data_IF_986489222935
#
_entry.id   IF_986489222935
#
_cell.length_a   1.000
_cell.length_b   1.000
_cell.length_c   1.000
_cell.angle_alpha   90.00
_cell.angle_beta   90.00
_cell.angle_gamma   90.00
#
_symmetry.space_group_name_H-M   'P 1'
#
loop_
_entity.id
_entity.type
_entity.pdbx_description
1 polymer ?
#
# COMPACT_ATOMS: atom_id res chain seq x y z
N UNK A 1 -59.92 -13.60 1.07
CA UNK A 1 -59.62 -15.02 0.02
C UNK A 1 -58.45 -15.12 0.13
N UNK A 2 -57.84 -15.83 1.44
CA UNK A 2 -56.47 -15.87 1.83
C UNK A 2 -55.76 -17.28 0.57
N UNK A 3 -54.45 -16.93 0.70
CA UNK A 3 -54.21 -17.94 -0.69
C UNK A 3 -52.60 -17.69 -0.08
N UNK A 4 -52.26 -18.97 0.66
CA UNK A 4 -50.83 -19.50 1.13
C UNK A 4 -50.17 -19.90 0.41
N UNK A 5 -48.77 -19.19 0.59
CA UNK A 5 -47.64 -20.01 -0.48
C UNK A 5 -46.93 -21.07 0.31
N UNK A 6 -46.74 -22.46 -0.50
CA UNK A 6 -46.05 -23.21 0.26
C UNK A 6 -44.49 -23.06 0.59
N UNK A 7 -43.87 -23.80 1.56
CA UNK A 7 -42.61 -23.71 2.03
C UNK A 7 -42.20 -24.91 1.45
N UNK A 8 -40.70 -24.20 1.32
CA UNK A 8 -39.61 -25.41 0.63
C UNK A 8 -38.58 -25.99 1.96
N UNK A 9 -38.28 -27.16 1.33
CA UNK A 9 -37.96 -28.36 1.93
C UNK A 9 -36.38 -28.33 2.57
N UNK A 10 -36.01 -28.30 3.51
CA UNK A 10 -34.16 -27.78 4.10
C UNK A 10 -33.13 -29.00 3.92
N UNK A 11 -32.12 -29.11 3.25
CA UNK A 11 -31.18 -30.24 2.96
C UNK A 11 -30.84 -30.56 4.43
N UNK A 12 -30.67 -31.81 4.35
CA UNK A 12 -29.94 -32.86 5.55
C UNK A 12 -28.51 -32.59 6.00
N UNK A 13 -28.04 -32.11 6.82
CA UNK A 13 -26.53 -31.85 7.77
C UNK A 13 -25.96 -33.23 7.28
N UNK A 14 -24.33 -33.02 6.85
CA UNK A 14 -23.45 -34.14 7.09
C UNK A 14 -22.80 -34.27 7.92
N UNK A 15 -23.02 -35.36 8.78
CA UNK A 15 -21.89 -35.50 10.08
C UNK A 15 -20.86 -35.48 9.87
N UNK A 16 -19.94 -34.86 10.67
CA UNK A 16 -18.03 -35.47 11.18
C UNK A 16 -18.20 -36.81 11.40
N UNK A 17 -17.08 -37.55 11.06
CA UNK A 17 -16.50 -38.49 10.98
C UNK A 17 -14.87 -38.28 11.62
N UNK A 18 -14.79 -38.49 13.09
CA UNK A 18 -13.21 -38.74 13.71
C UNK A 18 -12.32 -39.60 13.13
N UNK A 19 -10.86 -39.80 12.76
CA UNK A 19 -10.59 -40.88 13.04
C UNK A 19 -9.28 -40.99 14.19
N UNK A 20 -9.55 -41.37 14.89
CA UNK A 20 -8.44 -41.56 16.50
C UNK A 20 -7.39 -42.85 15.30
N UNK A 21 -6.00 -43.04 16.61
CA UNK A 21 -5.14 -43.87 17.08
C UNK A 21 -4.68 -44.01 15.91
N UNK A 22 -3.44 -45.04 15.64
CA UNK A 22 -2.55 -45.10 17.64
C UNK A 22 -1.09 -45.44 17.05
N UNK A 23 -0.66 -45.28 18.82
CA UNK A 23 1.04 -45.95 19.00
C UNK A 23 1.33 -47.23 18.27
N UNK A 24 2.76 -47.44 17.89
CA UNK A 24 3.59 -48.04 18.26
C UNK A 24 4.79 -47.99 18.71
N UNK A 25 5.70 -49.03 19.58
CA UNK A 25 6.71 -49.17 20.19
C UNK A 25 7.12 -50.35 20.43
N UNK A 26 8.51 -50.58 20.32
CA UNK A 26 8.95 -51.49 20.59
C UNK A 26 10.80 -51.87 19.81
N UNK A 27 11.48 -51.52 20.78
CA UNK A 27 12.48 -52.32 21.52
C UNK A 27 13.42 -53.25 20.88
N UNK A 28 14.52 -52.31 20.36
CA UNK A 28 15.78 -53.98 20.54
C UNK A 28 17.46 -53.84 21.24
N UNK A 29 17.89 -54.31 21.78
CA UNK A 29 18.43 -53.88 22.52
C UNK A 29 19.86 -54.66 21.56
N UNK A 30 20.81 -53.78 21.28
CA UNK A 30 22.41 -54.43 20.98
C UNK A 30 23.54 -53.43 21.43
N UNK A 31 24.56 -53.65 22.71
CA UNK A 31 25.92 -53.07 23.09
C UNK A 31 26.99 -52.79 22.01
N UNK A 32 27.35 -52.13 21.53
CA UNK A 32 28.53 -51.36 21.31
C UNK A 32 29.16 -50.30 21.27
N UNK A 33 29.90 -50.52 22.16
CA UNK A 33 30.76 -48.78 22.49
C UNK A 33 31.34 -48.53 20.96
N UNK A 34 31.66 -47.34 20.32
CA UNK A 34 32.80 -47.11 19.66
C UNK A 34 32.56 -45.03 19.80
N UNK A 35 33.03 -44.30 20.25
CA UNK A 35 33.35 -42.67 20.41
C UNK A 35 33.27 -42.41 19.07
N UNK A 36 32.42 -41.64 18.32
CA UNK A 36 32.28 -40.72 17.12
C UNK A 36 31.51 -39.57 17.79
N UNK A 37 32.06 -38.11 17.86
CA UNK A 37 31.60 -36.78 17.68
C UNK A 37 29.36 -36.38 17.53
N UNK A 38 29.35 -35.78 18.39
CA UNK A 38 27.80 -34.95 18.65
C UNK A 38 27.83 -34.52 17.24
N UNK A 39 27.02 -34.73 16.49
CA UNK A 39 26.76 -33.33 15.61
C UNK A 39 25.53 -32.76 15.89
N UNK A 40 25.59 -31.55 16.85
CA UNK A 40 24.37 -30.58 17.37
C UNK A 40 23.85 -30.44 15.84
N UNK A 41 22.33 -30.80 16.15
CA UNK A 41 21.46 -30.98 15.48
C UNK A 41 21.05 -29.42 15.16
N UNK A 42 20.63 -28.81 13.60
CA UNK A 42 19.90 -28.28 12.94
C UNK A 42 19.97 -26.56 13.33
N UNK A 43 21.13 -26.15 12.93
CA UNK A 43 21.67 -24.42 12.77
C UNK A 43 20.68 -24.03 11.87
N UNK A 44 19.37 -23.34 11.81
CA UNK A 44 18.20 -22.50 10.88
C UNK A 44 19.86 -21.83 9.94
N UNK A 45 19.59 -21.68 8.91
CA UNK A 45 20.36 -20.82 8.02
C UNK A 45 19.90 -19.48 8.30
N UNK A 46 20.83 -18.40 8.79
CA UNK A 46 20.69 -16.88 8.73
C UNK A 46 20.01 -16.76 8.31
N UNK A 47 18.64 -16.14 8.48
CA UNK A 47 17.65 -15.50 7.64
C UNK A 47 18.43 -13.94 7.75
N UNK A 48 18.63 -13.91 5.69
CA UNK A 48 18.58 -12.68 5.50
C UNK A 48 17.88 -11.40 5.83
N UNK A 49 18.34 -10.60 6.34
CA UNK A 49 17.39 -9.72 6.41
C UNK A 49 17.09 -8.80 5.07
N UNK A 50 16.24 -8.82 5.07
CA UNK A 50 15.99 -7.73 3.69
C UNK A 50 16.14 -6.80 3.92
N UNK A 51 17.31 -6.56 3.46
CA UNK A 51 18.18 -5.00 3.14
C UNK A 51 16.82 -3.95 2.71
N UNK A 52 16.95 -2.60 3.86
CA UNK A 52 15.40 -2.24 3.61
C UNK A 52 15.71 -1.02 2.60
N UNK A 53 14.05 -1.24 1.71
CA UNK A 53 14.42 -0.41 0.71
C UNK A 53 14.59 1.02 0.65
N UNK A 54 15.42 1.68 -0.51
CA UNK A 54 16.14 2.57 0.09
C UNK A 54 15.16 4.06 0.37
N UNK A 55 15.70 5.10 1.28
CA UNK A 55 14.93 6.01 1.55
C UNK A 55 14.53 6.75 0.10
N UNK A 56 13.60 7.44 -0.20
CA UNK A 56 13.62 8.67 -0.98
C UNK A 56 14.72 10.00 -0.30
N UNK A 57 15.18 10.31 -1.48
CA UNK A 57 16.05 12.14 -0.85
C UNK A 57 15.01 13.03 -0.96
N UNK A 58 14.83 13.50 0.70
CA UNK A 58 13.79 14.30 0.44
C UNK A 58 13.97 15.92 0.23
N UNK A 59 13.06 16.56 -0.44
CA UNK A 59 13.32 18.06 -0.77
C UNK A 59 11.83 19.13 -0.33
N UNK A 60 12.57 19.63 0.24
CA UNK A 60 10.70 20.79 1.20
C UNK A 60 9.93 21.63 0.12
N UNK A 61 8.95 21.52 0.00
CA UNK A 61 7.67 22.77 -0.71
C UNK A 61 7.41 23.12 0.86
N UNK A 62 6.73 24.38 0.45
CA UNK A 62 6.20 24.92 1.25
C UNK A 62 5.43 26.87 1.26
N UNK A 63 4.02 26.38 1.73
CA UNK A 63 3.38 27.65 1.11
C UNK A 63 2.10 27.43 2.58
N UNK A 64 1.84 28.54 2.70
CA UNK A 64 0.42 28.99 3.49
C UNK A 64 0.74 28.31 4.87
N UNK A 65 1.57 27.83 5.79
CA UNK A 65 2.08 27.45 7.14
C UNK A 65 1.82 25.95 6.87
N UNK A 66 2.30 25.49 5.66
CA UNK A 66 2.11 23.49 5.26
C UNK A 66 3.17 23.57 4.47
N UNK A 67 3.98 22.46 5.23
CA UNK A 67 5.71 22.13 4.56
C UNK A 67 4.97 20.33 4.30
N UNK A 68 5.45 20.64 2.76
CA UNK A 68 5.52 18.88 2.10
C UNK A 68 6.95 18.16 1.87
N UNK A 69 7.10 17.47 2.31
CA UNK A 69 8.38 16.69 1.90
C UNK A 69 7.79 16.11 0.96
N UNK A 70 8.71 16.08 -0.29
CA UNK A 70 8.55 15.36 -1.61
C UNK A 70 9.86 14.56 -2.21
N UNK A 71 10.06 13.49 -2.54
CA UNK A 71 10.93 12.76 -3.06
C UNK A 71 11.84 13.74 -4.41
N UNK A 72 13.26 13.60 -4.51
CA UNK A 72 13.95 14.02 -5.44
C UNK A 72 13.85 12.84 -6.45
N UNK A 73 13.42 11.68 -6.65
CA UNK A 73 13.70 10.62 -7.34
C UNK A 73 12.35 9.97 -8.63
N UNK A 74 11.59 10.56 -7.77
CA UNK A 74 9.75 10.42 -8.17
C UNK A 74 9.03 11.09 -7.93
N UNK A 75 7.49 11.88 -8.48
CA UNK A 75 6.52 12.28 -7.97
C UNK A 75 5.97 11.74 -7.21
N UNK A 76 6.59 11.68 -5.52
CA UNK A 76 6.16 11.29 -4.44
C UNK A 76 5.61 11.61 -3.56
N UNK A 77 4.96 11.81 -2.20
CA UNK A 77 4.90 12.88 -0.92
C UNK A 77 5.73 12.54 0.08
N UNK A 78 6.53 12.46 0.92
CA UNK A 78 7.50 11.57 2.23
C UNK A 78 6.18 11.73 3.42
N UNK A 79 5.51 12.56 3.41
CA UNK A 79 5.17 13.60 4.56
C UNK A 79 4.62 15.30 4.27
N UNK A 80 4.07 15.45 5.40
CA UNK A 80 3.02 16.94 5.47
C UNK A 80 3.28 17.52 6.75
N UNK A 81 3.58 18.20 7.46
CA UNK A 81 3.75 18.90 8.37
C UNK A 81 2.81 20.39 8.28
N UNK A 82 1.71 20.78 9.03
CA UNK A 82 1.02 21.98 9.29
C UNK A 82 1.22 22.11 10.99
N UNK A 83 2.30 23.49 10.97
CA UNK A 83 3.30 23.63 12.18
C UNK A 83 3.69 22.60 12.91
N UNK A 84 3.14 21.75 14.11
CA UNK A 84 3.53 20.56 15.14
C UNK A 84 3.12 19.40 14.69
N UNK A 85 2.35 19.55 13.79
CA UNK A 85 0.67 18.07 13.30
C UNK A 85 2.10 17.33 11.72
N UNK A 86 1.95 16.17 11.61
CA UNK A 86 2.43 15.82 11.02
C UNK A 86 1.20 14.72 10.50
N UNK A 87 1.21 14.46 9.11
CA UNK A 87 0.50 13.25 7.95
C UNK A 87 1.60 12.38 7.29
N UNK A 88 1.72 11.21 6.82
CA UNK A 88 2.79 10.87 6.14
C UNK A 88 2.32 10.49 4.70
N UNK A 89 2.90 10.33 4.23
CA UNK A 89 2.60 10.04 2.46
C UNK A 89 3.28 8.51 2.00
N UNK A 90 3.89 8.50 1.11
CA UNK A 90 5.08 7.18 0.60
C UNK A 90 6.99 7.59 1.18
N UNK A 91 7.08 6.58 1.76
CA UNK A 91 8.73 6.85 3.02
C UNK A 91 9.22 5.93 1.80
N UNK A 92 9.32 5.14 1.21
CA UNK A 92 9.51 4.14 -0.22
C UNK A 92 9.87 4.36 -1.00
N UNK A 93 10.63 4.59 -1.67
CA UNK A 93 11.08 5.27 -3.08
C UNK A 93 10.21 4.54 -3.97
N UNK A 94 9.33 5.30 -5.04
CA UNK A 94 9.05 4.86 -5.97
C UNK A 94 10.12 5.20 -7.29
N UNK A 95 9.82 4.34 -8.40
CA UNK A 95 10.52 4.07 -9.22
C UNK A 95 9.70 4.28 -10.78
N UNK A 96 8.72 3.82 -10.67
CA UNK A 96 7.88 2.52 -11.62
C UNK A 96 6.27 3.64 -12.37
N UNK A 97 5.94 3.73 -13.31
CA UNK A 97 4.59 4.07 -13.49
C UNK A 97 3.87 2.97 -14.26
N UNK A 98 2.70 2.51 -14.02
CA UNK A 98 2.34 1.74 -15.02
C UNK A 98 0.65 2.35 -16.13
N UNK A 99 1.66 1.56 -17.58
CA UNK A 99 0.99 2.75 -18.54
C UNK A 99 0.50 1.40 -19.57
N UNK A 100 -0.57 1.32 -19.65
CA UNK A 100 -1.75 0.31 -20.01
C UNK A 100 -1.71 -1.07 -19.29
N UNK A 101 -1.48 -0.36 -18.23
CA UNK A 101 -1.62 -1.82 -16.94
C UNK A 101 -0.45 -2.80 -16.77
N UNK A 102 1.00 -2.09 -17.60
CA UNK A 102 2.58 -2.47 -17.07
C UNK A 102 3.11 -1.70 -16.76
N UNK A 103 4.36 -2.15 -15.85
CA UNK A 103 4.58 -1.36 -15.30
C UNK A 103 6.22 -0.90 -15.82
N UNK A 104 6.41 0.09 -16.13
CA UNK A 104 7.84 0.67 -16.64
C UNK A 104 8.37 1.80 -15.75
N UNK A 105 9.47 1.27 -15.49
CA UNK A 105 10.93 1.99 -14.88
C UNK A 105 11.04 3.51 -15.11
N UNK A 106 10.91 4.60 -14.40
CA UNK A 106 11.15 5.48 -15.15
C UNK A 106 12.82 6.01 -14.54
N UNK A 107 13.17 6.61 -15.07
CA UNK A 107 14.72 7.81 -14.52
C UNK A 107 13.60 9.18 -14.90
N UNK A 108 13.64 9.97 -14.01
CA UNK A 108 13.01 11.00 -13.57
C UNK A 108 13.80 12.08 -12.82
N UNK A 109 14.06 13.19 -13.50
CA UNK A 109 14.73 14.12 -13.35
C UNK A 109 13.76 15.49 -12.87
N UNK A 110 14.39 16.33 -11.70
CA UNK A 110 13.40 17.14 -10.70
C UNK A 110 13.78 18.36 -10.35
N UNK A 111 13.04 19.66 -10.99
CA UNK A 111 13.06 20.83 -10.36
C UNK A 111 12.14 21.21 -9.56
N UNK A 112 12.32 21.96 -7.98
CA UNK A 112 11.63 22.23 -7.12
C UNK A 112 12.35 23.93 -7.37
N UNK A 113 11.12 24.94 -6.86
CA UNK A 113 11.39 26.10 -6.73
C UNK A 113 10.17 26.67 -5.64
N UNK A 114 10.07 27.24 -4.51
CA UNK A 114 9.52 27.60 -3.49
C UNK A 114 8.34 26.19 -3.30
N UNK A 115 7.26 26.59 -3.44
CA UNK A 115 6.04 25.47 -3.07
C UNK A 115 5.14 24.66 -4.26
N UNK A 116 6.50 24.13 -5.35
CA UNK A 116 6.54 23.67 -6.32
C UNK A 116 7.57 23.08 -7.06
N UNK A 117 7.35 21.45 -7.30
CA UNK A 117 8.45 20.63 -7.98
C UNK A 117 7.73 20.08 -8.98
N UNK A 118 8.26 20.05 -10.21
CA UNK A 118 8.16 19.40 -11.64
C UNK A 118 9.24 18.30 -11.69
N UNK A 119 8.53 17.38 -12.01
CA UNK A 119 8.99 16.26 -12.24
C UNK A 119 8.99 15.43 -13.62
N UNK A 120 10.26 15.25 -14.24
CA UNK A 120 10.25 15.09 -16.06
C UNK A 120 11.09 13.67 -16.20
N UNK A 121 9.83 12.34 -16.38
CA UNK A 121 9.89 10.90 -16.38
C UNK A 121 10.36 10.77 -17.82
N UNK A 122 11.46 9.79 -18.34
CA UNK A 122 11.51 9.37 -18.84
C UNK A 122 11.98 7.42 -19.15
N UNK A 123 11.67 6.42 -19.98
CA UNK A 123 11.52 5.18 -20.11
C UNK A 123 12.16 5.07 -20.99
N UNK A 124 13.33 3.85 -20.82
CA UNK A 124 13.84 3.37 -21.68
C UNK A 124 13.22 2.06 -22.15
N UNK A 125 12.26 1.91 -22.07
CA UNK A 125 11.60 0.22 -22.64
C UNK A 125 10.31 1.03 -23.28
N UNK A 126 9.92 2.27 -23.12
CA UNK A 126 8.90 3.35 -24.04
C UNK A 126 9.89 4.31 -24.81
N UNK A 127 10.14 4.08 -25.57
CA UNK A 127 10.90 5.38 -26.16
C UNK A 127 10.04 6.09 -26.96
N UNK A 128 11.13 7.73 -26.63
CA UNK A 128 10.18 8.82 -27.25
C UNK A 128 8.24 8.87 -26.34
N UNK A 129 8.41 8.13 -25.13
CA UNK A 129 7.10 8.64 -24.39
C UNK A 129 8.51 9.94 -23.00
N UNK A 130 7.51 10.65 -22.82
CA UNK A 130 7.67 11.62 -21.71
C UNK A 130 6.48 12.04 -20.75
N UNK A 131 6.70 12.27 -19.56
CA UNK A 131 5.81 12.54 -18.60
C UNK A 131 6.27 13.22 -17.28
N UNK A 132 5.47 14.49 -17.60
CA UNK A 132 5.72 15.68 -17.14
C UNK A 132 4.61 16.09 -16.20
N UNK A 133 5.65 15.68 -14.41
CA UNK A 133 4.01 16.16 -13.05
C UNK A 133 4.63 17.11 -12.41
N UNK A 134 3.35 17.64 -11.57
CA UNK A 134 4.01 18.43 -10.39
C UNK A 134 3.11 18.10 -9.56
N UNK A 135 4.17 18.63 -8.37
CA UNK A 135 3.55 18.84 -6.85
C UNK A 135 3.60 20.19 -6.23
N UNK A 136 2.29 20.55 -6.17
CA UNK A 136 2.03 22.00 -5.63
C UNK A 136 1.54 22.03 -4.48
N UNK A 137 2.06 23.20 -3.33
CA UNK A 137 1.50 23.41 -2.72
C UNK A 137 0.65 24.93 -1.97
N UNK A 138 -0.21 24.77 -1.90
CA UNK A 138 -0.97 25.88 -1.88
C UNK A 138 -1.49 26.63 -0.97
N UNK A 139 -1.58 28.10 -0.96
CA UNK A 139 -2.06 28.82 -0.01
C UNK A 139 -3.26 28.62 0.85
N UNK A 140 -3.90 27.72 0.32
CA UNK A 140 -5.30 27.03 1.68
C UNK A 140 -5.29 25.72 1.94
N UNK A 141 -3.73 25.41 2.04
CA UNK A 141 -2.92 24.18 2.75
C UNK A 141 -3.56 22.96 2.22
N UNK A 142 -3.33 23.11 0.38
CA UNK A 142 -3.66 21.78 -0.60
C UNK A 142 -2.72 21.73 -0.89
N UNK A 143 -2.28 20.40 -1.31
CA UNK A 143 -1.64 19.54 -2.35
C UNK A 143 -1.90 19.42 -3.49
N UNK A 144 -1.92 19.44 -4.72
CA UNK A 144 -2.22 19.32 -6.06
C UNK A 144 -0.87 18.58 -6.73
N UNK A 145 -1.33 16.64 -6.83
CA UNK A 145 -0.12 16.24 -8.08
C UNK A 145 -1.37 16.13 -9.24
N UNK A 146 -0.29 16.78 -10.03
CA UNK A 146 -0.87 16.79 -11.62
C UNK A 146 -0.47 16.15 -12.64
N UNK A 147 -0.35 15.61 -13.79
CA UNK A 147 0.46 15.10 -14.68
C UNK A 147 -0.20 16.32 -15.64
N UNK A 148 1.05 17.13 -15.89
CA UNK A 148 0.66 18.52 -16.95
C UNK A 148 0.82 18.19 -18.50
N UNK A 149 1.69 16.53 -18.74
CA UNK A 149 1.90 16.60 -20.04
C UNK A 149 2.30 15.61 -20.40
N UNK A 150 1.72 14.71 -21.14
CA UNK A 150 2.62 13.58 -21.67
C UNK A 150 2.67 13.82 -23.24
N UNK A 151 3.79 13.60 -23.48
CA UNK A 151 4.72 13.98 -25.00
C UNK A 151 5.27 13.25 -25.62
N UNK A 152 6.03 13.18 -26.63
CA UNK A 152 6.92 12.62 -27.42
C UNK A 152 6.14 11.91 -28.66
N UNK A 153 6.66 10.55 -29.27
CA UNK A 153 6.18 10.20 -30.28
C UNK A 153 5.21 8.65 -29.74
N UNK A 154 5.34 8.22 -28.83
CA UNK A 154 4.32 7.02 -27.96
C UNK A 154 3.49 7.92 -26.95
N UNK A 155 3.19 9.17 -27.22
CA UNK A 155 2.84 9.77 -25.93
C UNK A 155 1.08 9.28 -26.32
N UNK A 156 0.46 9.34 -27.80
CA UNK A 156 -0.71 8.93 -27.84
C UNK A 156 -0.99 7.50 -27.99
N UNK A 157 0.19 6.81 -27.45
CA UNK A 157 -0.31 5.12 -27.10
C UNK A 157 -0.90 5.00 -25.53
N UNK A 158 -0.46 5.83 -24.79
CA UNK A 158 -1.12 5.87 -23.87
C UNK A 158 -2.34 6.13 -23.21
N UNK A 159 -3.16 5.15 -22.70
CA UNK A 159 -4.47 5.21 -22.85
C UNK A 159 -4.66 4.82 -21.35
N UNK A 160 -4.43 4.29 -20.06
CA UNK A 160 -4.13 4.49 -18.82
C UNK A 160 -2.65 4.35 -17.93
N UNK A 161 -2.75 5.37 -17.12
CA UNK A 161 -1.78 5.57 -16.64
C UNK A 161 -2.10 5.95 -14.98
N UNK A 162 -0.84 5.11 -14.42
CA UNK A 162 -1.33 4.94 -12.97
C UNK A 162 0.22 4.67 -11.61
N UNK A 163 0.22 5.34 -10.86
CA UNK A 163 1.52 5.10 -9.91
C UNK A 163 0.76 4.60 -9.05
N UNK A 164 1.27 2.79 -8.73
CA UNK A 164 0.43 1.99 -8.10
C UNK A 164 1.39 2.59 -6.51
N UNK A 165 0.75 2.22 -5.25
CA UNK A 165 1.44 2.63 -3.92
C UNK A 165 1.75 3.77 -3.56
N UNK A 166 1.41 4.70 -4.77
CA UNK A 166 1.77 6.23 -4.60
C UNK A 166 1.36 7.06 -3.14
N UNK A 167 0.65 6.41 -2.49
CA UNK A 167 0.07 6.39 -1.14
C UNK A 167 0.19 8.38 -0.88
N UNK A 168 -0.68 8.75 -1.51
CA UNK A 168 -0.32 10.39 -1.48
C UNK A 168 -0.25 10.75 -0.10
N UNK A 169 -1.22 10.65 0.65
CA UNK A 169 -1.56 10.71 2.05
C UNK A 169 -1.65 9.33 2.83
N UNK A 170 -0.86 9.05 3.81
CA UNK A 170 -0.85 7.86 4.96
C UNK A 170 -0.90 8.63 6.48
N UNK A 171 -1.33 7.70 7.42
CA UNK A 171 -1.23 7.31 8.88
C UNK A 171 -0.27 6.10 9.14
N UNK A 172 0.13 5.96 10.52
CA UNK A 172 0.72 4.78 10.65
C UNK A 172 -0.15 4.10 12.35
N UNK A 173 0.09 2.44 12.75
CA UNK A 173 -0.47 2.40 13.49
C UNK A 173 -0.42 3.08 14.90
N UNK A 174 1.02 3.59 14.81
CA UNK A 174 1.71 4.20 15.93
C UNK A 174 1.19 5.83 15.98
N UNK A 175 0.53 6.42 15.30
CA UNK A 175 0.11 7.74 15.25
C UNK A 175 -1.12 8.04 16.33
N UNK A 176 -0.77 8.41 17.47
CA UNK A 176 -2.29 8.81 18.32
C UNK A 176 -3.62 8.65 17.15
N UNK A 177 -4.45 8.36 17.69
CA UNK A 177 -6.07 7.88 17.18
C UNK A 177 -6.33 7.98 15.08
N UNK A 178 -5.20 7.58 14.84
CA UNK A 178 -4.91 6.69 13.46
C UNK A 178 -6.03 6.52 12.90
N UNK A 179 -6.56 6.82 12.03
CA UNK A 179 -7.70 6.48 11.67
C UNK A 179 -8.04 6.23 9.88
N UNK A 180 -8.87 5.68 9.45
CA UNK A 180 -9.49 5.98 8.09
C UNK A 180 -10.77 5.86 8.33
N UNK A 181 -11.80 6.91 7.32
CA UNK A 181 -13.02 6.22 6.72
C UNK A 181 -13.28 6.99 5.60
N UNK A 182 -13.94 5.74 4.59
CA UNK A 182 -13.57 5.25 3.30
C UNK A 182 -15.65 4.78 2.90
N UNK A 183 -15.37 4.88 1.60
CA UNK A 183 -17.07 4.50 1.49
C UNK A 183 -17.26 3.99 0.08
N UNK A 184 -18.28 3.16 -0.39
CA UNK A 184 -18.14 2.25 -1.53
C UNK A 184 -19.73 3.04 -1.71
N UNK A 185 -19.61 3.22 -3.75
CA UNK A 185 -21.10 3.15 -4.10
C UNK A 185 -22.57 1.85 -3.62
N UNK A 186 -23.63 2.03 -3.10
CA UNK A 186 -24.38 1.58 -2.54
C UNK A 186 -25.75 1.96 -2.68
N UNK A 187 -26.41 1.13 -3.53
CA UNK A 187 -28.04 1.55 -3.51
C UNK A 187 -29.03 0.98 -2.66
N UNK A 188 -28.23 0.23 -1.84
CA UNK A 188 -29.05 -0.13 -1.07
C UNK A 188 -29.76 0.72 0.49
N UNK A 189 -30.70 1.08 0.66
CA UNK A 189 -30.98 1.98 1.61
C UNK A 189 -31.21 1.54 2.86
N UNK A 190 -30.75 0.08 3.40
CA UNK A 190 -30.91 -0.51 4.72
C UNK A 190 -30.19 -0.72 5.24
N UNK A 191 -28.36 -0.24 4.64
CA UNK A 191 -27.19 -0.68 4.76
C UNK A 191 -26.53 0.86 4.89
N UNK A 192 -25.81 0.62 5.32
CA UNK A 192 -24.27 1.82 5.17
C UNK A 192 -23.05 1.67 4.36
N UNK A 193 -22.86 1.80 3.47
CA UNK A 193 -21.66 1.78 3.03
C UNK A 193 -20.56 2.14 3.35
N UNK A 194 -20.33 3.10 4.47
CA UNK A 194 -19.65 4.12 4.92
C UNK A 194 -18.51 2.82 6.02
N UNK A 195 -17.35 3.37 5.87
CA UNK A 195 -16.56 2.39 7.26
C UNK A 195 -15.64 3.26 7.76
N UNK A 196 -15.28 3.37 9.21
CA UNK A 196 -14.80 4.26 10.04
C UNK A 196 -13.69 2.82 10.68
N UNK A 197 -12.52 2.68 10.37
CA UNK A 197 -11.51 2.04 10.87
C UNK A 197 -10.47 2.85 11.76
N UNK A 198 -10.02 2.18 12.77
CA UNK A 198 -9.22 2.79 13.75
C UNK A 198 -7.90 1.98 13.03
N UNK A 199 -6.55 2.68 13.00
CA UNK A 199 -5.51 2.11 12.34
C UNK A 199 -4.91 1.80 13.41
N UNK A 200 -4.21 0.38 13.98
CA UNK A 200 -3.61 0.55 14.89
C UNK A 200 -2.41 -0.74 14.47
N UNK A 201 -1.76 -1.46 15.12
CA UNK A 201 -1.06 -2.90 15.27
C UNK A 201 -2.07 -3.70 15.09
N UNK A 202 -2.82 -3.91 15.54
CA UNK A 202 -3.82 -5.42 15.11
C UNK A 202 -4.72 -4.99 13.54
N UNK A 203 -4.52 -4.29 12.64
CA UNK A 203 -5.54 -3.61 11.82
C UNK A 203 -5.16 -3.97 10.56
N UNK A 204 -5.45 -5.61 9.73
CA UNK A 204 -5.28 -5.52 8.81
C UNK A 204 -5.06 -5.06 8.14
N UNK A 205 -4.24 -4.50 6.53
CA UNK A 205 -4.13 -4.38 5.60
C UNK A 205 -5.51 -4.94 4.71
N UNK A 206 -5.81 -4.13 3.77
CA UNK A 206 -7.24 -5.07 3.11
C UNK A 206 -5.81 -5.84 1.94
N UNK A 207 -6.40 -6.88 1.51
CA UNK A 207 -5.96 -7.89 1.01
C UNK A 207 -5.40 -7.63 -0.75
N UNK A 208 -6.19 -6.40 -0.95
CA UNK A 208 -6.32 -6.08 -2.47
C UNK A 208 -6.42 -4.25 -2.58
N UNK A 209 -6.14 -3.37 -3.24
CA UNK A 209 -6.57 -2.36 -3.11
C UNK A 209 -8.12 -2.58 -3.50
N UNK A 210 -8.63 -0.86 -2.46
CA UNK A 210 -10.32 -0.88 -2.41
C UNK A 210 -10.48 0.70 -3.04
N UNK A 211 -11.09 0.26 -4.43
CA UNK A 211 -11.88 1.46 -4.71
C UNK A 211 -12.76 2.38 -4.06
N UNK A 212 -12.65 3.33 -3.88
CA UNK A 212 -13.23 3.91 -3.05
C UNK A 212 -13.53 5.73 -3.28
N UNK A 213 -14.92 6.39 -3.72
CA UNK A 213 -15.28 6.98 -4.39
C UNK A 213 -14.80 8.62 -3.71
N UNK A 214 -14.60 8.31 -2.25
CA UNK A 214 -14.49 8.74 -1.54
C UNK A 214 -13.24 8.25 0.13
N UNK A 215 -12.71 8.77 0.29
CA UNK A 215 -11.59 8.54 1.63
C UNK A 215 -10.94 9.48 2.28
N UNK A 216 -10.92 9.23 3.64
CA UNK A 216 -10.29 10.56 4.54
C UNK A 216 -9.47 9.41 5.51
N UNK A 217 -8.12 9.87 5.82
CA UNK A 217 -7.32 9.73 6.68
C UNK A 217 -7.35 10.41 7.44
N UNK A 218 -6.56 10.58 8.72
CA UNK A 218 -6.31 11.15 10.03
C UNK A 218 -5.53 10.63 11.19
N UNK A 219 -5.07 11.68 12.06
CA UNK A 219 -4.93 11.33 13.47
C UNK A 219 -5.27 12.11 14.17
N UNK A 220 -5.24 11.69 15.76
CA UNK A 220 -5.67 13.02 16.86
C UNK A 220 -5.83 14.28 16.35
N UNK A 221 -4.60 14.84 15.52
CA UNK A 221 -4.45 16.60 15.18
C UNK A 221 -4.87 16.43 14.14
N UNK A 222 -4.88 16.03 12.62
CA UNK A 222 -5.15 16.00 11.71
C UNK A 222 -5.74 15.25 10.51
#
# INVERSE_FOLDING_TARGET
>A
MDTKAPSSPRPPGRRRVPRSGTVAAALGLALGMLSTAAVPAGAAPPRTASSPAPAATAVELSEGGLTVTVAREFPQIVSYRLGQRTLGGQATALDSFTVNGEAHRATTTMTAHGSRATYTSVFEDLPGLTITSTITVTKDTTVVFAVEKISGTAASTVHTLAIPGQSLVSVDSSDPGANLARTKISTDSTTTADRFIPITAGTSPDREPVGTPYAFVGNAQL
#
